data_IF_755191324743
#
_entry.id   IF_755191324743
#
_cell.length_a   1.000
_cell.length_b   1.000
_cell.length_c   1.000
_cell.angle_alpha   90.00
_cell.angle_beta   90.00
_cell.angle_gamma   90.00
#
_symmetry.space_group_name_H-M   'P 1'
#
loop_
_entity.id
_entity.type
_entity.pdbx_description
1 polymer ?
#
# COMPACT_ATOMS: atom_id res chain seq x y z
N UNK A 1 -29.07 27.21 -23.91
CA UNK A 1 -28.31 26.96 -22.72
C UNK A 1 -27.85 25.82 -22.64
N UNK A 2 -29.28 24.79 -22.67
CA UNK A 2 -29.13 23.25 -22.23
C UNK A 2 -27.76 22.79 -23.09
N UNK A 3 -26.80 23.20 -24.53
CA UNK A 3 -25.48 22.76 -24.95
C UNK A 3 -24.71 23.13 -24.21
N UNK A 4 -24.79 24.42 -22.94
CA UNK A 4 -23.17 24.47 -22.45
C UNK A 4 -23.50 23.14 -20.65
N UNK A 5 -24.77 23.04 -20.65
CA UNK A 5 -24.93 22.13 -19.47
C UNK A 5 -24.18 20.58 -19.86
N UNK A 6 -24.62 20.23 -21.24
CA UNK A 6 -24.20 19.31 -21.75
C UNK A 6 -22.68 19.03 -21.81
N UNK A 7 -22.16 20.10 -21.99
CA UNK A 7 -20.64 20.23 -22.42
C UNK A 7 -19.85 20.05 -20.83
N UNK A 8 -21.01 21.26 -19.74
CA UNK A 8 -19.97 21.02 -18.56
C UNK A 8 -19.97 19.55 -18.02
N UNK A 9 -21.00 19.32 -18.26
CA UNK A 9 -21.69 17.32 -17.41
C UNK A 9 -20.46 16.28 -17.88
N UNK A 10 -19.80 16.81 -19.25
CA UNK A 10 -19.37 15.75 -19.84
C UNK A 10 -17.91 16.36 -19.25
N UNK A 11 -17.32 17.50 -19.36
CA UNK A 11 -16.16 17.71 -18.88
C UNK A 11 -16.01 17.28 -17.17
N UNK A 12 -17.24 17.15 -16.60
CA UNK A 12 -16.90 16.72 -14.88
C UNK A 12 -17.19 15.42 -14.88
N UNK A 13 -17.68 14.51 -16.19
CA UNK A 13 -17.50 13.04 -16.05
C UNK A 13 -15.57 12.87 -16.08
N UNK A 14 -15.27 13.48 -17.20
CA UNK A 14 -13.99 13.27 -17.68
C UNK A 14 -12.65 13.92 -16.18
N UNK A 15 -13.53 14.89 -15.79
CA UNK A 15 -12.35 14.99 -14.77
C UNK A 15 -12.42 13.86 -13.38
N UNK A 16 -13.63 13.45 -13.47
CA UNK A 16 -14.05 12.76 -12.20
C UNK A 16 -13.08 10.95 -12.76
N UNK A 17 -13.42 10.76 -13.82
CA UNK A 17 -12.69 9.64 -14.11
C UNK A 17 -10.98 9.66 -14.30
N UNK A 18 -10.28 10.77 -14.49
CA UNK A 18 -8.99 11.24 -14.36
C UNK A 18 -8.56 10.85 -13.31
N UNK A 19 -9.11 11.91 -12.37
CA UNK A 19 -8.85 11.66 -10.64
C UNK A 19 -8.74 10.16 -10.23
N UNK A 20 -10.12 9.33 -10.00
CA UNK A 20 -9.85 7.83 -10.08
C UNK A 20 -8.59 7.21 -10.23
N UNK A 21 -8.74 7.09 -11.62
CA UNK A 21 -7.38 6.68 -12.49
C UNK A 21 -5.78 7.27 -11.84
N UNK A 22 -5.81 8.20 -11.41
CA UNK A 22 -4.54 8.97 -10.76
C UNK A 22 -4.54 8.57 -9.62
N UNK A 23 -5.85 8.08 -9.26
CA UNK A 23 -5.39 7.27 -7.68
C UNK A 23 -5.24 5.78 -7.61
N UNK A 24 -6.02 5.63 -8.53
CA UNK A 24 -5.51 3.87 -8.65
C UNK A 24 -3.81 3.62 -8.97
N UNK A 25 -3.85 4.78 -9.83
CA UNK A 25 -2.51 4.75 -10.38
C UNK A 25 -1.09 4.53 -9.39
N UNK A 26 -1.73 5.42 -8.27
CA UNK A 26 -0.57 5.50 -7.34
C UNK A 26 -0.93 4.95 -6.52
N UNK A 27 -1.56 3.69 -5.93
CA UNK A 27 -1.37 2.78 -5.20
C UNK A 27 -1.05 1.42 -5.91
N UNK A 28 -0.96 1.37 -7.28
CA UNK A 28 -0.59 0.06 -7.73
C UNK A 28 1.14 0.64 -8.21
N UNK A 29 1.11 1.97 -8.15
CA UNK A 29 3.38 2.22 -8.56
C UNK A 29 3.43 1.93 -6.85
N UNK A 30 3.07 1.84 -6.39
CA UNK A 30 3.27 2.13 -4.20
C UNK A 30 3.35 0.46 -4.26
N UNK A 31 2.50 -0.02 -4.52
CA UNK A 31 1.95 -1.91 -4.53
C UNK A 31 3.79 -2.15 -5.25
N UNK A 32 4.20 -1.94 -6.48
CA UNK A 32 4.99 -2.15 -7.71
C UNK A 32 6.63 -2.15 -6.86
N UNK A 33 6.53 -0.77 -6.00
CA UNK A 33 8.00 -0.46 -5.43
C UNK A 33 8.09 -1.30 -4.13
N UNK A 34 6.93 -1.41 -3.46
CA UNK A 34 7.24 -2.59 -2.24
C UNK A 34 7.79 -3.82 -2.89
N UNK A 35 7.37 -4.58 -4.21
CA UNK A 35 7.72 -5.82 -5.19
C UNK A 35 8.76 -5.47 -5.22
N UNK A 36 9.38 -4.70 -5.96
CA UNK A 36 10.79 -4.21 -6.52
C UNK A 36 11.68 -3.99 -4.72
N UNK A 37 11.35 -3.11 -3.96
CA UNK A 37 12.03 -3.24 -2.62
C UNK A 37 12.30 -4.62 -2.01
N UNK A 38 11.06 -5.96 -1.78
CA UNK A 38 11.58 -7.27 -1.51
C UNK A 38 12.40 -7.66 -2.57
N UNK A 39 12.06 -7.46 -4.04
CA UNK A 39 13.27 -8.85 -5.04
C UNK A 39 14.72 -7.87 -4.97
N UNK A 40 15.07 -6.91 -4.24
CA UNK A 40 16.27 -6.16 -4.06
C UNK A 40 16.73 -7.13 -2.55
N UNK A 41 16.00 -7.79 -1.87
CA UNK A 41 16.08 -8.23 -0.73
C UNK A 41 16.50 -9.66 -0.87
N UNK A 42 16.11 -9.95 -2.20
CA UNK A 42 16.04 -11.81 -2.25
C UNK A 42 14.64 -12.33 -2.39
N UNK A 43 13.56 -11.79 -2.34
CA UNK A 43 12.34 -12.13 -2.45
C UNK A 43 11.62 -12.46 -3.38
N UNK A 44 11.17 -13.54 -3.83
CA UNK A 44 10.34 -13.66 -4.97
C UNK A 44 9.01 -13.46 -5.11
N UNK A 45 7.83 -12.88 -5.96
CA UNK A 45 6.55 -12.97 -5.50
C UNK A 45 5.73 -14.18 -5.04
N UNK A 46 6.45 -15.48 -5.31
CA UNK A 46 5.84 -16.24 -4.89
C UNK A 46 6.06 -17.10 -3.44
N UNK A 47 7.19 -15.85 -2.65
CA UNK A 47 7.16 -16.22 -1.01
C UNK A 47 6.33 -15.16 -0.17
N UNK A 48 5.25 -14.49 -0.60
CA UNK A 48 4.65 -14.05 -0.17
C UNK A 48 3.43 -13.84 -0.80
N UNK A 49 2.22 -13.60 0.44
CA UNK A 49 0.59 -13.31 -0.49
C UNK A 49 0.59 -12.10 -1.48
N UNK A 50 -0.38 -12.25 -1.75
CA UNK A 50 -0.48 -10.84 -2.92
C UNK A 50 -0.67 -9.33 -2.19
N UNK A 51 0.38 -8.40 -2.32
CA UNK A 51 0.85 -7.04 -1.35
C UNK A 51 -0.71 -6.73 -1.40
N UNK A 52 -1.27 -6.14 -0.56
CA UNK A 52 -2.82 -5.16 -0.34
C UNK A 52 -2.17 -4.15 0.30
N UNK A 53 -3.20 -2.93 -0.53
CA UNK A 53 -3.16 -1.51 0.33
C UNK A 53 -4.09 -1.23 1.25
N UNK A 54 -3.84 -0.78 2.45
CA UNK A 54 -3.96 -0.59 3.96
C UNK A 54 -3.94 0.75 3.69
N UNK A 55 -5.41 1.42 4.38
CA UNK A 55 -5.23 2.94 5.22
C UNK A 55 -5.07 2.63 6.55
N UNK A 56 -3.92 2.96 7.04
CA UNK A 56 -3.73 2.46 8.58
C UNK A 56 -3.52 3.91 9.65
N UNK A 57 -4.17 4.18 10.52
CA UNK A 57 -4.37 4.77 11.91
C UNK A 57 -2.80 4.64 12.33
N UNK A 58 -1.86 4.93 12.36
CA UNK A 58 -0.49 4.93 12.57
C UNK A 58 -0.26 6.34 13.26
N UNK A 59 0.39 6.19 14.24
CA UNK A 59 0.83 7.53 15.47
C UNK A 59 -0.16 8.58 15.33
N UNK A 60 -0.76 9.24 16.56
CA UNK A 60 -1.51 10.28 16.87
C UNK A 60 -2.80 10.32 15.97
N UNK A 61 -3.27 9.73 15.36
CA UNK A 61 -4.20 10.01 14.73
C UNK A 61 -3.96 9.75 12.86
N UNK A 62 -2.53 10.02 12.92
CA UNK A 62 -2.91 10.20 11.01
C UNK A 62 -2.61 8.98 10.38
N UNK A 63 -3.41 8.93 9.53
CA UNK A 63 -3.64 7.71 8.31
C UNK A 63 -2.48 7.63 7.55
N UNK A 64 -1.94 6.53 7.52
CA UNK A 64 -0.82 6.55 6.80
C UNK A 64 -0.59 5.39 5.93
N UNK A 65 -0.71 5.77 4.63
CA UNK A 65 -0.64 4.69 3.42
C UNK A 65 0.52 3.51 4.03
N UNK A 66 -0.36 2.18 4.18
CA UNK A 66 0.35 0.94 3.89
C UNK A 66 0.30 -0.06 2.85
N UNK A 67 1.57 -0.31 3.02
CA UNK A 67 1.48 -2.11 1.33
C UNK A 67 1.89 -3.28 2.86
N UNK A 68 0.19 -4.19 2.83
CA UNK A 68 0.30 -5.37 4.06
C UNK A 68 1.29 -6.27 3.27
N UNK A 69 2.06 -6.94 3.36
CA UNK A 69 2.55 -8.07 3.48
C UNK A 69 2.94 -9.32 4.23
N UNK A 70 2.62 -10.50 3.58
CA UNK A 70 2.59 -11.82 4.66
C UNK A 70 3.49 -12.67 3.87
N UNK A 71 4.35 -13.23 4.73
CA UNK A 71 5.21 -14.38 4.11
C UNK A 71 4.65 -15.33 4.17
N UNK A 72 4.82 -16.34 3.75
CA UNK A 72 4.81 -17.57 3.38
C UNK A 72 5.32 -18.18 4.68
N UNK A 73 6.14 -18.18 4.80
CA UNK A 73 6.78 -18.83 6.30
C UNK A 73 6.90 -18.06 7.41
N UNK A 74 5.71 -17.09 7.07
CA UNK A 74 5.70 -16.34 8.92
C UNK A 74 3.98 -15.77 8.32
N UNK A 75 3.48 -16.95 8.32
CA UNK A 75 1.36 -16.19 7.92
C UNK A 75 1.06 -16.25 9.26
N UNK A 76 1.52 -15.58 10.24
CA UNK A 76 1.34 -15.45 11.49
C UNK A 76 1.74 -14.01 11.70
N UNK A 77 2.43 -13.21 10.98
CA UNK A 77 2.54 -11.93 11.38
C UNK A 77 2.28 -10.82 9.72
N UNK A 78 1.77 -10.55 9.43
CA UNK A 78 1.68 -8.78 8.80
C UNK A 78 2.52 -7.78 9.00
N UNK A 79 3.15 -7.80 7.83
CA UNK A 79 4.38 -6.74 7.87
C UNK A 79 3.56 -5.27 6.77
N UNK A 80 4.06 -4.34 7.60
CA UNK A 80 3.22 -3.07 6.85
C UNK A 80 4.70 -2.13 6.39
N UNK A 81 4.42 -1.68 5.22
CA UNK A 81 5.87 -0.90 4.71
C UNK A 81 5.09 0.48 4.17
N UNK A 82 5.62 0.96 4.24
CA UNK A 82 5.27 2.39 4.02
C UNK A 82 6.66 3.52 2.51
N UNK A 83 5.80 4.16 2.73
CA UNK A 83 6.77 5.22 1.44
C UNK A 83 7.72 6.47 2.38
N UNK A 84 8.63 6.35 2.66
CA UNK A 84 9.34 7.70 2.96
C UNK A 84 10.62 8.70 1.47
N UNK A 85 10.84 9.29 1.92
CA UNK A 85 11.99 9.93 1.49
C UNK A 85 12.77 9.25 1.17
N UNK A 86 13.81 8.37 2.04
CA UNK A 86 14.30 7.53 1.36
C UNK A 86 14.38 6.17 0.27
N UNK A 87 12.82 6.23 0.06
CA UNK A 87 12.31 4.66 -0.15
C UNK A 87 11.40 4.39 0.57
N UNK A 88 11.22 2.83 0.45
CA UNK A 88 10.22 1.76 1.25
C UNK A 88 10.99 1.68 2.44
N UNK A 89 10.42 2.02 3.50
CA UNK A 89 10.16 1.22 4.54
C UNK A 89 9.20 0.37 6.05
N UNK A 90 10.09 -0.21 6.51
CA UNK A 90 8.83 -1.25 7.20
C UNK A 90 8.63 0.15 8.51
N UNK A 91 7.13 0.13 8.63
CA UNK A 91 6.30 1.20 9.73
C UNK A 91 5.82 0.64 10.81
N UNK A 92 5.37 -0.71 10.81
CA UNK A 92 5.00 -1.76 11.70
C UNK A 92 4.79 -3.66 11.34
N UNK A 93 4.90 -3.85 12.39
CA UNK A 93 4.17 -5.64 12.10
C UNK A 93 3.35 -5.99 13.35
N UNK A 94 2.42 -6.51 12.68
CA UNK A 94 1.28 -7.10 13.49
C UNK A 94 1.38 -9.15 13.84
N UNK A 95 1.40 -9.15 14.95
CA UNK A 95 0.78 -11.06 14.91
C UNK A 95 -1.03 -11.01 14.62
N UNK A 96 -0.65 -11.70 13.65
CA UNK A 96 -2.24 -11.67 13.32
C UNK A 96 -3.24 -12.18 14.32
N UNK A 97 -2.59 -13.22 15.24
CA UNK A 97 -3.91 -13.69 16.09
C UNK A 97 -3.91 -13.62 17.10
N UNK A 98 -2.93 -12.55 17.89
CA UNK A 98 -3.36 -11.34 18.41
C UNK A 98 -3.44 -9.86 18.34
N UNK A 99 -3.36 -9.43 16.99
CA UNK A 99 -3.33 -8.40 16.88
C UNK A 99 -2.67 -7.44 17.22
N UNK A 100 -1.79 -7.30 18.12
CA UNK A 100 -0.79 -6.50 18.77
C UNK A 100 0.41 -5.95 17.61
N UNK A 101 1.10 -5.42 18.35
CA UNK A 101 2.61 -5.06 17.26
C UNK A 101 3.18 -5.79 17.68
N UNK A 102 4.27 -5.80 16.76
CA UNK A 102 5.60 -6.66 17.33
C UNK A 102 6.85 -5.65 17.04
N UNK A 103 7.11 -4.66 18.54
CA UNK A 103 8.28 -3.89 18.47
C UNK A 103 9.53 -4.56 18.02
N UNK A 104 9.92 -5.57 18.34
CA UNK A 104 11.14 -5.88 18.18
C UNK A 104 11.32 -7.14 17.32
N UNK A 105 10.32 -7.41 16.30
CA UNK A 105 10.44 -8.37 15.39
C UNK A 105 11.22 -7.57 13.89
N UNK A 106 12.23 -8.01 13.21
CA UNK A 106 12.96 -7.84 12.66
C UNK A 106 12.46 -7.77 11.08
N UNK A 107 12.88 -6.84 9.82
CA UNK A 107 12.07 -7.79 8.84
C UNK A 107 12.82 -8.65 8.48
N UNK A 108 12.11 -9.56 7.71
CA UNK A 108 12.66 -11.10 6.64
C UNK A 108 14.05 -10.95 6.15
N UNK A 109 15.05 -11.39 6.15
CA UNK A 109 15.68 -11.26 5.46
C UNK A 109 16.31 -12.55 4.15
N UNK A 110 17.06 -12.22 3.47
CA UNK A 110 17.36 -13.64 2.75
C UNK A 110 18.99 -13.17 2.68
#
# INVERSE_FOLDING_TARGET
>A
MKKYILIIFVFLLIFIGFFWYSEYKKVEDFKNEVVVYLADKGFTPNEYLTPKYVKRKVMKGLKVRNVEIIFNEERNYSYYYGLSADGIVLLDVINIDTGESVYDKEEPTK
#
